data_IF_044185124090
#
_entry.id   IF_044185124090
#
_cell.length_a   1.000
_cell.length_b   1.000
_cell.length_c   1.000
_cell.angle_alpha   90.00
_cell.angle_beta   90.00
_cell.angle_gamma   90.00
#
_symmetry.space_group_name_H-M   'P 1'
#
loop_
_entity.id
_entity.type
_entity.pdbx_description
1 polymer ?
#
# COMPACT_ATOMS: atom_id res chain seq x y z
N UNK A 1 66.82 -59.02 -27.71
CA UNK A 1 66.61 -59.30 -29.07
C UNK A 1 65.02 -58.60 -29.34
N UNK A 2 65.57 -57.53 -30.07
CA UNK A 2 64.63 -57.00 -31.68
C UNK A 2 65.01 -55.41 -31.86
N UNK A 3 65.97 -55.51 -32.89
CA UNK A 3 66.17 -54.12 -33.62
C UNK A 3 65.11 -53.16 -34.34
N UNK A 4 65.42 -51.77 -33.88
CA UNK A 4 64.94 -50.44 -34.52
C UNK A 4 65.37 -50.55 -35.91
N UNK A 5 64.58 -50.97 -36.75
CA UNK A 5 64.88 -50.66 -38.19
C UNK A 5 64.31 -49.19 -38.43
N UNK A 6 65.03 -48.56 -39.54
CA UNK A 6 65.35 -47.32 -39.83
C UNK A 6 64.24 -47.14 -41.03
N UNK A 7 63.76 -46.21 -40.72
CA UNK A 7 63.06 -46.07 -42.44
C UNK A 7 62.73 -44.77 -42.47
N UNK A 8 63.59 -43.56 -43.46
CA UNK A 8 63.90 -42.36 -43.82
C UNK A 8 62.42 -41.80 -44.82
N UNK A 9 61.60 -41.15 -44.72
CA UNK A 9 61.10 -40.53 -45.48
C UNK A 9 61.33 -38.89 -45.65
N UNK A 10 61.65 -38.81 -46.46
CA UNK A 10 61.88 -37.42 -46.83
C UNK A 10 60.93 -36.38 -47.36
N UNK A 11 60.18 -35.22 -46.74
CA UNK A 11 59.28 -34.71 -47.52
C UNK A 11 59.43 -33.19 -47.20
N UNK A 12 60.30 -32.95 -48.17
CA UNK A 12 60.81 -31.07 -48.28
C UNK A 12 59.76 -30.41 -48.45
N UNK A 13 59.03 -29.38 -47.59
CA UNK A 13 57.97 -28.74 -47.57
C UNK A 13 59.00 -27.08 -47.73
N UNK A 14 58.54 -26.65 -49.13
CA UNK A 14 58.95 -25.39 -49.57
C UNK A 14 57.62 -24.34 -49.03
N UNK A 15 57.73 -23.53 -47.95
CA UNK A 15 56.99 -22.70 -47.72
C UNK A 15 57.19 -21.17 -48.09
N UNK A 16 56.20 -21.06 -49.46
CA UNK A 16 56.20 -19.58 -50.20
C UNK A 16 54.91 -18.95 -48.99
N UNK A 17 55.75 -17.82 -48.53
CA UNK A 17 55.06 -16.45 -47.86
C UNK A 17 54.02 -15.87 -48.69
N UNK A 18 52.26 -16.20 -48.77
CA UNK A 18 52.05 -15.20 -49.28
C UNK A 18 52.13 -14.01 -49.14
N UNK A 19 52.13 -12.94 -49.96
CA UNK A 19 52.09 -11.41 -49.69
C UNK A 19 50.39 -10.87 -48.82
N UNK A 20 50.29 -10.37 -48.34
CA UNK A 20 49.56 -9.70 -47.55
C UNK A 20 48.87 -8.53 -48.38
N UNK A 21 47.63 -8.68 -48.64
CA UNK A 21 46.94 -7.25 -49.79
C UNK A 21 47.22 -5.93 -48.80
N UNK A 22 47.27 -4.85 -49.23
CA UNK A 22 47.19 -3.79 -48.44
C UNK A 22 45.93 -3.11 -47.71
N UNK A 23 44.96 -4.25 -47.82
CA UNK A 23 43.60 -4.13 -46.96
C UNK A 23 43.81 -5.04 -45.80
N UNK A 24 44.23 -6.01 -46.10
CA UNK A 24 44.77 -7.27 -44.82
C UNK A 24 45.75 -6.09 -43.37
N UNK A 25 46.82 -5.86 -44.66
CA UNK A 25 47.77 -4.76 -43.54
C UNK A 25 47.13 -4.13 -43.08
N UNK A 26 45.90 -3.11 -43.81
CA UNK A 26 45.57 -1.85 -42.93
C UNK A 26 44.77 -2.80 -41.56
N UNK A 27 44.05 -3.91 -41.89
CA UNK A 27 43.11 -4.38 -40.79
C UNK A 27 44.20 -5.03 -39.70
N UNK A 28 45.57 -5.41 -40.13
CA UNK A 28 46.20 -5.81 -38.69
C UNK A 28 46.89 -4.48 -38.28
N UNK A 29 47.17 -3.79 -38.55
CA UNK A 29 47.88 -2.33 -37.97
C UNK A 29 46.55 -1.83 -37.21
N UNK A 30 44.66 -1.85 -37.75
CA UNK A 30 44.37 -1.00 -36.57
C UNK A 30 44.29 -2.27 -35.96
N UNK A 31 44.06 -3.39 -35.72
CA UNK A 31 43.95 -4.54 -34.39
C UNK A 31 44.98 -4.60 -33.39
N UNK A 32 46.11 -3.96 -34.08
CA UNK A 32 47.57 -3.63 -33.37
C UNK A 32 47.29 -2.28 -32.50
N UNK A 33 46.97 -1.29 -33.17
CA UNK A 33 46.52 -0.52 -33.00
C UNK A 33 45.97 -0.30 -31.30
N UNK A 34 44.81 -1.07 -31.94
CA UNK A 34 43.44 -1.06 -30.32
C UNK A 34 44.54 -2.09 -29.27
N UNK A 35 45.35 -2.71 -29.74
CA UNK A 35 45.98 -3.77 -28.63
C UNK A 35 47.07 -2.86 -28.02
N UNK A 36 47.64 -2.17 -28.69
CA UNK A 36 48.60 -1.18 -28.07
C UNK A 36 47.99 0.20 -27.28
N UNK A 37 46.95 0.60 -27.36
CA UNK A 37 45.80 1.57 -26.38
C UNK A 37 45.58 0.70 -25.56
N UNK A 38 44.62 -0.51 -25.71
CA UNK A 38 44.52 -1.22 -24.44
C UNK A 38 45.83 -1.27 -23.75
N UNK A 39 46.96 -1.74 -23.93
CA UNK A 39 48.54 -2.22 -23.09
C UNK A 39 49.10 -0.94 -22.28
N UNK A 40 48.85 0.33 -23.04
CA UNK A 40 49.04 1.90 -22.78
C UNK A 40 48.00 2.25 -21.79
N UNK A 41 46.62 2.21 -21.68
CA UNK A 41 46.21 2.53 -20.88
C UNK A 41 45.87 1.48 -18.99
N UNK A 42 46.14 0.37 -19.43
CA UNK A 42 46.40 -0.27 -18.34
C UNK A 42 47.87 -0.30 -17.84
N UNK A 43 48.88 -0.11 -18.12
CA UNK A 43 50.01 1.01 -17.45
C UNK A 43 50.15 2.10 -16.92
N UNK A 44 48.90 2.91 -17.33
CA UNK A 44 48.81 3.98 -16.98
C UNK A 44 48.48 3.98 -15.71
N UNK A 45 47.51 2.76 -15.20
CA UNK A 45 46.06 2.97 -14.64
C UNK A 45 46.74 2.34 -13.37
N UNK A 46 47.88 0.95 -13.66
CA UNK A 46 48.69 0.28 -12.62
C UNK A 46 49.73 0.82 -11.32
N UNK A 47 48.64 0.37 -10.24
CA UNK A 47 49.01 0.96 -8.60
C UNK A 47 48.36 2.35 -8.18
N UNK A 48 47.19 2.99 -8.82
CA UNK A 48 46.59 4.28 -8.82
C UNK A 48 45.37 4.05 -7.93
N UNK A 49 44.88 4.28 -6.96
CA UNK A 49 43.48 4.19 -6.38
C UNK A 49 42.37 4.23 -7.37
N UNK A 50 41.23 3.38 -7.04
CA UNK A 50 40.47 3.01 -7.98
C UNK A 50 39.63 4.50 -8.78
N UNK A 51 39.47 5.76 -8.17
CA UNK A 51 38.96 6.84 -8.56
C UNK A 51 40.00 7.41 -9.53
N UNK A 52 41.69 7.76 -9.20
CA UNK A 52 42.37 8.30 -10.24
C UNK A 52 42.35 6.88 -11.34
N UNK A 53 42.16 5.48 -11.39
CA UNK A 53 42.11 5.22 -12.71
C UNK A 53 41.02 5.20 -13.42
N UNK A 54 39.79 5.58 -12.58
CA UNK A 54 38.70 5.95 -13.70
C UNK A 54 39.26 7.08 -14.84
N UNK A 55 39.45 8.06 -13.20
CA UNK A 55 39.87 9.58 -14.05
C UNK A 55 40.75 9.21 -16.32
N UNK A 56 41.90 8.25 -15.58
CA UNK A 56 43.04 8.36 -16.23
C UNK A 56 42.70 7.74 -17.38
N UNK A 57 41.85 6.45 -17.36
CA UNK A 57 41.56 5.38 -18.53
C UNK A 57 40.87 6.02 -19.41
N UNK A 58 41.00 5.83 -20.35
CA UNK A 58 40.82 6.92 -21.78
C UNK A 58 39.15 5.74 -22.05
N UNK A 59 38.87 4.62 -21.51
CA UNK A 59 37.63 4.16 -21.97
C UNK A 59 36.61 4.38 -20.49
N UNK A 60 37.56 4.15 -19.93
CA UNK A 60 36.37 4.28 -18.25
C UNK A 60 35.71 6.01 -18.38
N UNK A 61 36.59 6.61 -18.64
CA UNK A 61 36.42 8.34 -18.00
C UNK A 61 35.61 8.69 -18.67
N UNK A 62 34.84 8.35 -19.97
CA UNK A 62 33.94 8.83 -20.76
C UNK A 62 31.96 8.03 -20.21
N UNK A 63 32.78 6.58 -20.00
CA UNK A 63 31.38 5.96 -19.32
C UNK A 63 30.99 6.43 -17.84
N UNK A 64 32.15 6.67 -16.75
CA UNK A 64 31.99 7.21 -15.52
C UNK A 64 31.27 8.42 -15.95
N UNK A 65 31.69 9.18 -16.89
CA UNK A 65 31.11 10.82 -16.69
C UNK A 65 29.47 10.62 -17.54
N UNK A 66 28.95 9.56 -18.27
CA UNK A 66 28.24 9.17 -19.10
C UNK A 66 26.96 8.77 -17.76
N UNK A 67 27.67 7.55 -16.57
CA UNK A 67 27.15 7.54 -15.54
C UNK A 67 26.78 8.23 -14.64
N UNK A 68 27.12 9.44 -14.43
CA UNK A 68 27.00 10.04 -13.64
C UNK A 68 25.90 11.37 -14.09
N UNK A 69 26.07 11.55 -15.22
CA UNK A 69 24.71 12.10 -16.26
C UNK A 69 23.74 11.46 -16.15
N UNK A 70 23.92 10.15 -16.26
CA UNK A 70 22.48 9.25 -15.86
C UNK A 70 21.63 9.10 -14.53
N UNK A 71 22.77 9.15 -13.48
CA UNK A 71 22.64 9.32 -12.15
C UNK A 71 21.88 10.75 -11.73
N UNK A 72 22.66 11.79 -12.45
CA UNK A 72 21.84 12.97 -12.21
C UNK A 72 20.18 13.40 -12.57
N UNK A 73 20.37 13.04 -13.94
CA UNK A 73 19.12 12.94 -14.50
C UNK A 73 18.13 12.25 -13.80
N UNK A 74 18.63 10.82 -13.40
CA UNK A 74 17.59 9.97 -12.94
C UNK A 74 17.13 10.72 -11.28
N UNK A 75 18.05 11.02 -10.57
CA UNK A 75 17.68 12.15 -9.23
C UNK A 75 16.51 13.15 -9.35
N UNK A 76 16.96 14.53 -10.78
CA UNK A 76 16.24 14.93 -11.45
C UNK A 76 15.09 14.45 -11.43
N UNK A 77 14.42 13.45 -12.39
CA UNK A 77 13.63 12.64 -11.97
C UNK A 77 12.64 12.59 -10.99
N UNK A 78 13.35 11.59 -10.38
CA UNK A 78 12.65 11.50 -9.13
C UNK A 78 12.37 12.66 -8.16
N UNK A 79 13.00 13.78 -8.36
CA UNK A 79 12.26 15.15 -7.63
C UNK A 79 11.18 15.31 -8.25
N UNK A 80 11.23 15.01 -9.58
CA UNK A 80 9.95 15.56 -10.48
C UNK A 80 9.07 14.75 -9.82
N UNK A 81 9.35 13.88 -9.48
CA UNK A 81 7.60 12.64 -9.47
C UNK A 81 7.63 13.19 -7.96
N UNK A 82 8.70 13.27 -6.97
CA UNK A 82 8.12 13.74 -5.23
C UNK A 82 7.32 14.97 -5.68
N UNK A 83 7.81 16.21 -5.72
CA UNK A 83 6.82 17.23 -6.27
C UNK A 83 5.68 16.85 -7.06
N UNK A 84 5.51 16.09 -7.94
CA UNK A 84 3.88 15.96 -8.45
C UNK A 84 3.13 15.15 -7.39
N UNK A 85 3.80 14.00 -6.59
CA UNK A 85 2.91 13.69 -5.58
C UNK A 85 2.72 14.25 -4.58
N UNK A 86 3.79 15.07 -3.85
CA UNK A 86 3.27 16.12 -2.86
C UNK A 86 2.29 16.79 -3.57
N UNK A 87 2.19 17.65 -5.06
CA UNK A 87 1.14 19.05 -4.84
C UNK A 87 -0.02 17.40 -5.10
N UNK A 88 -0.22 16.44 -6.01
CA UNK A 88 -1.42 16.01 -5.82
C UNK A 88 -1.84 15.01 -4.40
N UNK A 89 -1.05 14.78 -3.64
CA UNK A 89 -0.97 14.65 -2.63
C UNK A 89 -1.81 15.68 -2.01
N UNK A 90 -1.79 17.27 -1.53
CA UNK A 90 -2.68 18.41 -1.45
C UNK A 90 -3.99 18.03 -1.99
N UNK A 91 -4.26 17.67 -3.23
CA UNK A 91 -5.70 17.79 -3.70
C UNK A 91 -6.89 16.47 -2.85
N UNK A 92 -6.13 15.24 -2.58
CA UNK A 92 -6.37 13.99 -2.16
C UNK A 92 -7.04 14.23 -0.56
N UNK A 93 -6.19 15.75 -0.06
CA UNK A 93 -6.36 16.13 1.05
C UNK A 93 -7.63 15.78 2.36
N UNK A 94 -8.39 16.78 1.27
CA UNK A 94 -9.72 17.48 1.52
C UNK A 94 -10.53 16.37 1.15
N UNK A 95 -11.31 16.57 2.21
CA UNK A 95 -12.47 14.85 2.33
C UNK A 95 -13.66 14.79 1.47
N UNK A 96 -14.25 16.57 0.73
CA UNK A 96 -15.10 16.45 -0.32
C UNK A 96 -14.57 15.72 -1.67
N UNK A 97 -13.45 15.48 -1.51
CA UNK A 97 -12.51 15.20 -3.01
C UNK A 97 -11.85 13.83 -2.99
N UNK A 98 -12.36 13.37 -1.36
CA UNK A 98 -11.96 11.66 -1.15
C UNK A 98 -12.38 10.63 -1.81
N UNK A 99 -12.21 9.72 -2.48
CA UNK A 99 -12.74 9.17 -3.23
C UNK A 99 -13.85 8.22 -3.00
N UNK A 100 -13.61 7.72 -1.43
CA UNK A 100 -14.71 7.15 -0.37
C UNK A 100 -15.55 7.88 0.22
N UNK A 101 -15.68 9.21 0.08
CA UNK A 101 -16.68 10.28 1.07
C UNK A 101 -17.82 10.33 -0.11
N UNK A 102 -19.12 10.08 0.53
CA UNK A 102 -20.04 11.13 -0.10
C UNK A 102 -20.97 11.88 0.77
N UNK A 103 -21.23 13.08 0.45
CA UNK A 103 -22.31 13.65 1.79
C UNK A 103 -23.79 12.86 2.07
N UNK A 104 -23.64 12.37 3.31
CA UNK A 104 -25.10 12.13 3.42
C UNK A 104 -25.85 12.69 4.47
N UNK A 105 -27.11 12.98 4.35
CA UNK A 105 -28.42 13.52 5.08
C UNK A 105 -29.12 13.05 4.99
N UNK A 106 -29.60 12.71 6.03
CA UNK A 106 -30.35 12.10 7.04
C UNK A 106 -31.85 12.23 7.24
N UNK A 107 -33.17 12.17 6.94
CA UNK A 107 -34.26 12.66 7.27
C UNK A 107 -34.55 12.60 8.63
N UNK A 108 -35.88 12.93 8.84
CA UNK A 108 -36.10 12.12 10.52
C UNK A 108 -37.29 10.95 10.18
N UNK A 109 -37.04 10.49 9.10
CA UNK A 109 -38.56 9.62 8.43
C UNK A 109 -37.95 8.80 8.46
N UNK A 110 -37.56 7.37 9.18
CA UNK A 110 -37.07 5.93 9.08
C UNK A 110 -37.39 5.65 7.76
N UNK A 111 -38.20 5.41 6.96
CA UNK A 111 -38.56 5.28 5.53
C UNK A 111 -37.52 5.55 4.67
N UNK A 112 -37.59 6.93 4.99
CA UNK A 112 -36.67 8.17 3.68
C UNK A 112 -35.51 7.46 3.86
N UNK A 113 -35.03 7.17 5.86
CA UNK A 113 -33.20 7.13 6.12
C UNK A 113 -33.11 5.82 5.75
N UNK A 114 -34.20 4.77 5.55
CA UNK A 114 -33.63 3.50 5.02
C UNK A 114 -33.54 3.39 3.78
N UNK A 115 -34.47 4.11 2.36
CA UNK A 115 -34.29 4.44 1.35
C UNK A 115 -32.73 4.74 0.85
N UNK A 116 -32.78 5.90 1.40
CA UNK A 116 -31.51 6.78 1.43
C UNK A 116 -29.97 5.84 1.10
N UNK A 117 -29.93 4.91 1.99
CA UNK A 117 -28.91 4.32 2.69
C UNK A 117 -28.84 3.31 1.72
N UNK A 118 -29.62 2.24 1.25
CA UNK A 118 -30.23 1.35 0.54
C UNK A 118 -29.56 1.88 -1.30
N UNK A 119 -30.19 2.77 -1.31
CA UNK A 119 -29.48 3.50 -3.07
C UNK A 119 -28.32 3.75 -2.95
N UNK A 120 -27.41 3.43 -2.38
CA UNK A 120 -25.98 4.04 -2.31
C UNK A 120 -25.35 3.00 -2.12
N UNK A 121 -25.91 1.87 -1.84
CA UNK A 121 -24.91 0.48 -1.00
C UNK A 121 -24.00 -0.20 -1.96
N UNK A 122 -25.31 -0.41 -3.49
CA UNK A 122 -24.06 -0.90 -4.33
C UNK A 122 -23.21 0.58 -5.03
N UNK A 123 -23.03 1.17 -5.35
CA UNK A 123 -22.47 2.36 -5.67
C UNK A 123 -21.15 2.38 -5.09
N UNK A 124 -21.17 2.52 -3.61
CA UNK A 124 -20.24 2.44 -2.81
C UNK A 124 -19.50 1.57 -2.54
N UNK A 125 -20.45 -0.38 -2.62
CA UNK A 125 -19.43 -1.25 -2.48
C UNK A 125 -18.46 -1.65 -3.64
N UNK A 126 -18.58 -1.14 -4.97
CA UNK A 126 -18.16 -0.75 -6.15
C UNK A 126 -16.86 0.12 -6.21
N UNK A 127 -17.31 1.13 -5.42
CA UNK A 127 -16.16 2.34 -5.95
C UNK A 127 -15.42 2.09 -4.72
N UNK A 128 -15.81 1.74 -3.53
CA UNK A 128 -14.66 1.26 -2.49
C UNK A 128 -13.91 -0.05 -2.84
N UNK A 129 -14.29 -0.71 -3.69
CA UNK A 129 -13.54 -2.00 -4.33
C UNK A 129 -12.50 -1.73 -5.38
N UNK A 130 -13.09 -0.73 -6.09
CA UNK A 130 -11.94 -0.40 -6.94
C UNK A 130 -10.80 0.34 -6.85
N UNK A 131 -11.64 1.54 -5.91
CA UNK A 131 -10.54 2.72 -5.56
C UNK A 131 -9.07 1.35 -4.25
N UNK A 132 -9.62 0.83 -3.92
CA UNK A 132 -8.62 -0.23 -2.98
C UNK A 132 -7.78 -0.97 -3.78
N UNK A 133 -8.60 -1.76 -4.31
CA UNK A 133 -7.45 -2.66 -5.63
C UNK A 133 -6.96 -1.76 -6.46
N UNK A 134 -6.95 -1.07 -7.22
CA UNK A 134 -6.54 0.07 -7.70
C UNK A 134 -4.96 0.58 -7.02
N UNK A 135 -5.65 1.39 -6.02
CA UNK A 135 -4.34 2.11 -5.49
C UNK A 135 -3.33 1.19 -5.31
N UNK A 136 -3.47 -0.32 -5.34
CA UNK A 136 -2.32 -1.33 -4.67
C UNK A 136 -1.74 -2.01 -6.21
N UNK A 137 -1.79 -1.77 -7.44
CA UNK A 137 -1.31 -2.84 -8.37
C UNK A 137 0.26 -3.08 -8.59
N UNK A 138 0.58 -2.72 -7.72
CA UNK A 138 2.12 -2.47 -8.25
C UNK A 138 3.19 -3.31 -6.93
N UNK A 139 2.42 -3.64 -6.34
CA UNK A 139 3.29 -4.19 -4.68
C UNK A 139 2.43 -5.09 -4.37
N UNK A 140 2.70 -6.24 -5.13
CA UNK A 140 2.49 -7.68 -4.36
C UNK A 140 4.09 -8.21 -3.36
N UNK A 141 4.14 -7.19 -1.92
CA UNK A 141 5.18 -7.60 -1.30
C UNK A 141 4.12 -8.79 -0.44
N UNK A 142 4.84 -9.71 -0.21
CA UNK A 142 4.64 -11.20 1.12
C UNK A 142 4.73 -10.15 2.35
N UNK A 143 5.08 -9.04 2.48
CA UNK A 143 5.32 -8.70 3.56
C UNK A 143 4.29 -7.20 4.02
N UNK A 144 3.45 -6.97 4.95
CA UNK A 144 2.45 -6.19 5.64
C UNK A 144 3.32 -4.72 5.39
N UNK A 145 2.53 -3.94 4.72
CA UNK A 145 3.00 -2.63 4.72
C UNK A 145 2.21 -1.46 4.84
N UNK A 146 2.09 -0.19 5.06
CA UNK A 146 1.14 0.90 5.39
C UNK A 146 1.85 2.08 4.89
N UNK A 147 1.24 3.37 4.33
CA UNK A 147 1.22 4.46 3.96
C UNK A 147 0.18 5.21 5.09
N UNK A 148 0.56 6.28 5.74
CA UNK A 148 -0.14 7.38 6.57
C UNK A 148 0.56 9.04 6.47
N UNK A 149 -0.48 9.43 6.54
CA UNK A 149 -0.19 10.78 6.27
C UNK A 149 -1.37 11.75 7.16
N UNK A 150 -0.41 12.62 8.28
CA UNK A 150 -2.08 13.17 8.84
C UNK A 150 -1.25 14.72 8.71
N UNK A 151 -2.19 15.56 9.14
CA UNK A 151 -2.52 16.92 8.42
C UNK A 151 -3.84 17.96 9.55
N UNK A 152 -3.27 18.79 9.12
CA UNK A 152 -4.41 19.82 9.61
C UNK A 152 -4.85 20.60 8.56
N UNK A 153 -6.34 20.79 7.61
CA UNK A 153 -6.77 21.31 6.86
C UNK A 153 -6.78 22.45 6.80
N UNK A 154 -7.59 23.56 6.12
CA UNK A 154 -7.93 25.07 6.28
C UNK A 154 -8.54 25.55 7.15
N UNK A 155 -9.31 24.43 7.71
CA UNK A 155 -10.68 24.39 8.79
C UNK A 155 -10.12 24.47 9.96
N UNK A 156 -8.64 23.88 9.82
CA UNK A 156 -8.26 23.42 11.91
C UNK A 156 -8.62 21.70 11.71
N UNK A 157 -9.30 21.10 10.95
CA UNK A 157 -9.71 19.97 11.08
C UNK A 157 -7.79 18.72 11.26
N UNK A 158 -8.12 18.09 12.05
CA UNK A 158 -7.22 16.83 12.11
C UNK A 158 -7.28 15.46 11.08
N UNK A 159 -6.75 15.50 10.12
CA UNK A 159 -7.00 14.74 9.24
C UNK A 159 -5.90 13.45 8.95
N UNK A 160 -6.61 12.48 8.63
CA UNK A 160 -5.58 11.61 8.94
C UNK A 160 -5.76 10.47 7.42
N UNK A 161 -5.21 10.15 6.55
CA UNK A 161 -5.37 9.16 5.19
C UNK A 161 -4.21 7.87 5.15
N UNK A 162 -5.24 7.02 5.16
CA UNK A 162 -3.96 6.00 5.52
C UNK A 162 -4.38 4.78 4.52
N UNK A 163 -3.57 4.14 4.36
CA UNK A 163 -3.64 2.93 3.28
C UNK A 163 -3.01 1.70 4.12
N UNK A 164 -3.37 0.89 4.18
CA UNK A 164 -2.35 -0.59 4.57
C UNK A 164 -3.08 -1.89 3.99
N UNK A 165 -2.14 -3.07 3.85
CA UNK A 165 -1.73 -4.06 3.15
C UNK A 165 -1.84 -4.93 4.36
N UNK A 166 -2.34 -5.76 4.93
CA UNK A 166 -2.45 -6.65 6.06
C UNK A 166 -2.52 -8.08 5.71
N UNK A 167 -1.46 -9.81 6.00
CA UNK A 167 -1.69 -10.72 5.72
C UNK A 167 -2.00 -11.39 7.01
N UNK A 168 -2.74 -12.27 6.48
CA UNK A 168 -3.58 -13.44 7.50
C UNK A 168 -2.90 -14.58 7.15
N UNK A 169 -1.59 -15.54 7.29
CA UNK A 169 -1.26 -16.90 6.93
C UNK A 169 -2.50 -17.77 7.86
N UNK A 170 -1.88 -19.07 7.36
CA UNK A 170 -2.84 -19.82 7.87
C UNK A 170 -4.01 -20.01 8.38
N UNK A 171 -4.67 -19.44 7.81
CA UNK A 171 -6.04 -19.14 8.26
C UNK A 171 -6.90 -20.18 7.12
N UNK A 172 -8.03 -20.51 8.35
CA UNK A 172 -9.01 -21.71 7.72
C UNK A 172 -9.61 -21.51 6.34
N UNK A 173 -10.24 -19.97 6.15
CA UNK A 173 -10.98 -19.68 4.61
C UNK A 173 -11.16 -18.16 4.84
N UNK A 174 -11.42 -17.17 3.54
CA UNK A 174 -11.78 -16.20 3.72
C UNK A 174 -12.92 -15.69 4.47
N UNK A 175 -13.90 -16.75 4.66
CA UNK A 175 -15.18 -16.40 5.30
C UNK A 175 -14.45 -15.96 6.61
N UNK A 176 -13.63 -16.92 7.32
CA UNK A 176 -13.66 -16.76 8.61
C UNK A 176 -12.74 -15.35 9.29
N UNK A 177 -11.86 -15.13 8.01
CA UNK A 177 -11.38 -13.38 8.45
C UNK A 177 -12.68 -12.21 8.29
N UNK A 178 -13.53 -12.88 7.44
CA UNK A 178 -14.70 -11.79 6.89
C UNK A 178 -15.53 -11.81 8.38
N UNK A 179 -15.92 -13.19 8.85
CA UNK A 179 -16.73 -13.04 10.21
C UNK A 179 -16.12 -12.38 11.45
N UNK A 180 -15.05 -12.60 11.53
CA UNK A 180 -14.21 -12.02 12.26
C UNK A 180 -14.45 -10.48 12.40
N UNK A 181 -13.94 -9.83 11.07
CA UNK A 181 -13.94 -8.57 10.84
C UNK A 181 -15.78 -7.86 11.28
N UNK A 182 -16.72 -8.54 10.91
CA UNK A 182 -18.08 -8.09 10.77
C UNK A 182 -18.15 -8.82 12.14
N UNK A 183 -17.73 -9.27 12.86
CA UNK A 183 -18.25 -9.20 14.47
C UNK A 183 -17.02 -7.73 15.15
N UNK A 184 -16.49 -7.66 14.73
CA UNK A 184 -15.71 -6.69 15.30
C UNK A 184 -16.39 -5.33 15.10
N UNK A 185 -17.15 -5.45 13.95
CA UNK A 185 -18.16 -4.05 13.26
C UNK A 185 -19.10 -3.75 14.22
N UNK A 186 -19.66 -4.95 14.14
CA UNK A 186 -21.23 -4.87 14.86
C UNK A 186 -21.02 -4.62 16.24
N UNK A 187 -19.94 -5.27 16.86
CA UNK A 187 -19.44 -5.75 18.46
C UNK A 187 -18.45 -4.61 18.78
N UNK A 188 -18.26 -3.55 18.27
CA UNK A 188 -17.12 -2.38 18.09
C UNK A 188 -17.26 -1.64 20.01
N UNK A 189 -18.12 -1.23 19.83
CA UNK A 189 -18.21 -0.62 21.52
C UNK A 189 -18.16 -1.38 22.63
N UNK A 190 -18.12 -2.71 22.63
CA UNK A 190 -17.55 -3.62 24.06
C UNK A 190 -15.89 -3.58 23.61
N UNK A 191 -15.81 -4.04 22.44
CA UNK A 191 -14.71 -4.64 21.98
C UNK A 191 -13.34 -3.21 22.43
N UNK A 192 -13.50 -1.83 21.56
CA UNK A 192 -13.19 -0.42 22.07
C UNK A 192 -13.03 -0.12 23.76
N UNK A 193 -13.86 -0.39 24.33
CA UNK A 193 -14.20 -0.22 25.25
C UNK A 193 -13.09 -0.98 26.35
N UNK A 194 -13.16 -2.49 26.30
CA UNK A 194 -12.36 -3.56 26.68
C UNK A 194 -10.67 -2.75 26.57
N UNK A 195 -10.76 -2.78 25.45
CA UNK A 195 -9.21 -2.66 24.90
C UNK A 195 -8.06 -1.14 24.94
N UNK A 196 -9.36 -0.18 25.17
CA UNK A 196 -8.36 1.04 25.35
C UNK A 196 -8.82 1.52 26.58
N UNK A 197 -10.06 1.41 27.00
CA UNK A 197 -10.25 1.69 28.57
C UNK A 197 -10.98 2.71 28.13
N UNK A 198 -12.30 2.98 27.12
CA UNK A 198 -12.51 4.48 27.07
C UNK A 198 -14.11 3.63 27.35
N UNK A 199 -15.19 4.43 27.76
CA UNK A 199 -16.67 4.68 27.86
C UNK A 199 -16.92 4.66 26.53
N UNK A 200 -17.92 3.49 25.86
CA UNK A 200 -18.47 3.30 24.32
C UNK A 200 -19.84 3.21 24.63
N UNK A 201 -20.47 4.33 24.17
CA UNK A 201 -21.90 3.92 24.17
C UNK A 201 -22.58 4.08 22.53
N UNK A 202 -23.11 2.88 22.41
CA UNK A 202 -23.78 3.25 20.82
C UNK A 202 -25.17 3.12 20.84
N UNK A 203 -25.87 4.16 20.43
CA UNK A 203 -27.21 4.88 20.47
C UNK A 203 -28.22 4.06 19.64
N UNK A 204 -27.45 3.17 19.00
CA UNK A 204 -28.51 2.37 17.62
C UNK A 204 -28.15 0.84 17.41
N UNK A 205 -28.76 0.33 17.34
CA UNK A 205 -29.01 -1.03 16.80
C UNK A 205 -29.25 -1.19 15.58
N UNK A 206 -30.00 -0.66 14.61
CA UNK A 206 -30.65 -0.39 13.38
C UNK A 206 -29.85 -1.28 12.02
N UNK A 207 -30.17 -2.46 11.83
CA UNK A 207 -29.27 -3.10 11.21
C UNK A 207 -30.26 -3.38 10.01
N UNK A 208 -29.90 -2.89 8.65
CA UNK A 208 -30.69 -3.07 7.21
C UNK A 208 -30.24 -4.77 7.10
N UNK A 209 -31.18 -5.38 7.16
CA UNK A 209 -30.89 -6.97 6.48
C UNK A 209 -29.66 -7.56 6.62
N UNK A 210 -29.05 -7.32 7.60
CA UNK A 210 -27.56 -7.94 7.95
C UNK A 210 -26.65 -7.59 6.60
N UNK A 211 -26.94 -6.71 5.93
CA UNK A 211 -26.31 -6.30 4.56
C UNK A 211 -25.79 -4.45 5.32
N UNK A 212 -26.00 -3.84 6.03
CA UNK A 212 -25.76 -2.78 6.42
C UNK A 212 -25.75 -2.40 8.07
N UNK A 213 -25.04 -2.00 8.52
CA UNK A 213 -25.56 -1.30 10.40
C UNK A 213 -25.47 0.15 10.39
N UNK A 214 -25.93 0.61 10.83
CA UNK A 214 -25.89 2.22 11.31
C UNK A 214 -25.05 2.20 12.59
N UNK A 215 -24.36 2.91 12.67
CA UNK A 215 -23.13 2.80 13.74
C UNK A 215 -22.66 4.43 14.25
N UNK A 216 -23.78 4.81 15.42
CA UNK A 216 -23.84 5.66 15.85
C UNK A 216 -23.21 5.77 17.68
N UNK A 217 -22.51 6.45 17.71
CA UNK A 217 -21.79 5.97 19.24
C UNK A 217 -21.13 7.39 19.90
N UNK A 218 -20.88 7.67 21.38
CA UNK A 218 -20.17 8.22 21.99
C UNK A 218 -18.94 7.43 22.79
N UNK A 219 -18.15 8.12 22.52
CA UNK A 219 -16.82 7.70 23.36
C UNK A 219 -16.22 8.16 23.96
N UNK A 220 -16.17 7.94 25.95
CA UNK A 220 -15.29 9.20 26.48
C UNK A 220 -14.00 8.53 26.48
N UNK A 221 -12.86 9.35 26.59
CA UNK A 221 -11.10 9.23 26.61
C UNK A 221 -11.03 8.84 27.80
N UNK A 222 -10.48 8.67 28.71
CA UNK A 222 -9.39 9.43 30.12
C UNK A 222 -9.31 9.92 30.39
N UNK A 223 -9.48 10.83 29.48
CA UNK A 223 -8.98 12.55 29.98
C UNK A 223 -10.88 12.89 30.18
N UNK A 224 -11.48 12.38 30.02
CA UNK A 224 -13.03 12.75 29.84
C UNK A 224 -13.59 13.13 28.56
N UNK A 225 -12.92 13.45 27.93
CA UNK A 225 -12.95 14.16 26.36
C UNK A 225 -14.25 13.07 25.86
N UNK A 226 -15.55 13.27 25.88
CA UNK A 226 -16.40 13.06 24.76
C UNK A 226 -16.34 13.20 23.06
N UNK A 227 -15.91 11.98 22.48
CA UNK A 227 -15.95 12.11 20.98
C UNK A 227 -17.52 11.24 20.51
N UNK A 228 -17.96 11.70 19.47
CA UNK A 228 -19.05 11.35 19.10
C UNK A 228 -19.00 11.16 17.19
N UNK A 229 -19.25 9.79 17.32
CA UNK A 229 -19.63 9.37 15.59
C UNK A 229 -20.34 8.79 15.38
N UNK A 230 -20.76 8.94 13.57
CA UNK A 230 -22.51 8.88 13.20
C UNK A 230 -21.58 8.27 11.84
N UNK A 231 -21.81 7.00 11.43
CA UNK A 231 -21.04 6.05 10.57
C UNK A 231 -22.20 5.25 10.01
N UNK A 232 -22.74 4.96 8.52
CA UNK A 232 -22.98 3.67 7.79
C UNK A 232 -22.36 2.57 7.47
N UNK A 233 -22.40 1.82 7.37
CA UNK A 233 -21.48 0.59 7.08
C UNK A 233 -22.02 -0.33 5.97
N UNK A 234 -21.45 -0.70 4.80
CA UNK A 234 -22.22 -1.59 4.19
C UNK A 234 -21.09 -2.67 3.67
N UNK A 235 -21.74 -3.88 3.92
CA UNK A 235 -20.75 -4.82 3.41
C UNK A 235 -21.40 -6.16 2.67
N UNK A 236 -20.32 -6.91 2.03
CA UNK A 236 -20.73 -8.34 1.18
C UNK A 236 -19.59 -9.06 1.19
N UNK A 237 -20.01 -10.05 0.22
CA UNK A 237 -19.42 -11.01 0.21
C UNK A 237 -19.48 -11.37 -1.01
N UNK A 238 -18.35 -10.85 -2.41
CA UNK A 238 -18.55 -11.63 -3.26
C UNK A 238 -17.85 -12.70 -3.60
N UNK A 239 -18.12 -14.11 -4.14
CA UNK A 239 -18.87 -15.26 -4.44
C UNK A 239 -17.97 -15.32 -6.22
N UNK A 240 -18.07 -14.16 -6.62
CA UNK A 240 -17.16 -13.93 -7.99
C UNK A 240 -18.19 -14.38 -9.17
N UNK A 241 -18.66 -15.26 -9.97
CA UNK A 241 -18.79 -15.18 -11.34
C UNK A 241 -20.69 -15.51 -10.95
N UNK A 242 -21.08 -15.80 -9.55
CA UNK A 242 -22.27 -15.50 -9.42
C UNK A 242 -23.03 -14.06 -9.11
N UNK A 243 -22.39 -12.72 -8.30
CA UNK A 243 -23.04 -12.10 -8.49
C UNK A 243 -22.60 -10.80 -9.71
N UNK A 244 -22.78 -11.19 -10.86
CA UNK A 244 -22.24 -10.21 -12.02
C UNK A 244 -20.84 -9.33 -11.80
N UNK A 245 -20.26 -9.39 -11.03
CA UNK A 245 -18.84 -8.34 -10.77
C UNK A 245 -18.13 -9.01 -11.25
N UNK A 246 -17.65 -10.11 -11.91
CA UNK A 246 -16.44 -10.66 -12.64
C UNK A 246 -15.32 -10.25 -11.78
N UNK A 247 -15.43 -10.21 -9.94
CA UNK A 247 -14.37 -10.18 -9.20
C UNK A 247 -14.29 -11.69 -8.49
N UNK A 248 -12.78 -11.74 -8.16
CA UNK A 248 -12.23 -12.70 -7.53
C UNK A 248 -12.95 -12.97 -6.47
N UNK A 249 -13.41 -13.71 -5.37
CA UNK A 249 -13.84 -14.62 -4.10
C UNK A 249 -13.39 -13.03 -3.06
N UNK A 250 -14.28 -12.19 -3.22
CA UNK A 250 -13.37 -11.49 -2.09
C UNK A 250 -14.77 -10.79 -0.91
N UNK A 251 -14.35 -10.46 0.28
CA UNK A 251 -15.17 -9.88 1.33
C UNK A 251 -14.72 -8.28 1.13
N UNK A 252 -16.30 -7.38 1.11
CA UNK A 252 -15.45 -6.02 1.19
C UNK A 252 -16.49 -4.92 2.19
N UNK A 253 -15.78 -4.28 2.98
CA UNK A 253 -16.66 -3.56 4.16
C UNK A 253 -16.44 -1.69 3.85
N UNK A 254 -17.36 -1.16 3.64
CA UNK A 254 -16.86 0.14 3.27
C UNK A 254 -17.86 0.98 4.46
N UNK A 255 -17.18 1.74 4.86
CA UNK A 255 -17.61 2.85 5.88
C UNK A 255 -18.23 4.61 5.69
N UNK A 256 -18.78 5.11 5.96
CA UNK A 256 -18.86 6.96 5.28
C UNK A 256 -19.59 6.87 6.78
N UNK A 257 -19.12 8.72 6.87
CA UNK A 257 -19.96 8.99 8.00
C UNK A 257 -20.94 9.97 7.25
N UNK A 258 -21.75 9.94 8.45
CA UNK A 258 -23.21 10.81 7.80
C UNK A 258 -23.02 12.15 8.23
N UNK A 259 -22.72 13.29 7.04
CA UNK A 259 -22.90 14.36 7.48
C UNK A 259 -24.16 15.46 8.41
N UNK A 260 -24.83 15.16 7.97
CA UNK A 260 -26.45 15.67 9.04
C UNK A 260 -27.09 14.40 8.96
N UNK A 261 -27.91 14.50 10.37
CA UNK A 261 -28.94 13.53 10.52
C UNK A 261 -29.92 14.60 11.47
N UNK A 262 -31.14 14.93 11.05
CA UNK A 262 -32.16 15.29 11.93
C UNK A 262 -32.52 14.80 12.86
N UNK A 263 -32.25 13.54 13.06
CA UNK A 263 -32.97 12.81 13.71
C UNK A 263 -32.23 12.35 15.00
N UNK A 264 -31.10 12.88 14.75
CA UNK A 264 -29.48 12.28 15.51
C UNK A 264 -28.38 13.38 15.59
N UNK A 265 -29.18 15.05 15.91
CA UNK A 265 -28.10 15.80 15.06
C UNK A 265 -26.81 16.07 16.74
N UNK A 266 -25.85 16.40 15.69
CA UNK A 266 -24.18 16.21 16.23
C UNK A 266 -24.20 17.16 17.27
N UNK A 267 -23.61 17.21 18.92
CA UNK A 267 -23.43 18.04 19.95
C UNK A 267 -22.00 18.64 19.90
N UNK A 268 -21.98 19.63 18.68
CA UNK A 268 -20.18 19.98 18.61
C UNK A 268 -19.88 21.37 19.82
N UNK A 269 -20.82 21.59 20.58
CA UNK A 269 -20.23 22.31 22.07
C UNK A 269 -19.87 21.88 22.58
N UNK A 270 -20.16 20.33 22.97
CA UNK A 270 -19.65 19.23 24.31
C UNK A 270 -19.06 18.15 24.07
N UNK A 271 -19.17 17.62 22.41
CA UNK A 271 -18.37 16.55 21.92
C UNK A 271 -17.76 17.08 20.78
N UNK A 272 -16.39 16.43 20.91
CA UNK A 272 -15.72 16.26 19.59
C UNK A 272 -15.87 15.41 18.24
N UNK A 273 -16.16 16.00 17.61
CA UNK A 273 -17.10 15.19 15.79
C UNK A 273 -15.67 14.36 15.28
N UNK A 274 -15.79 13.29 15.40
CA UNK A 274 -15.24 12.10 14.52
C UNK A 274 -16.07 11.63 12.94
N UNK A 275 -15.63 11.62 11.58
CA UNK A 275 -16.16 11.57 10.67
C UNK A 275 -15.00 10.32 10.38
N UNK A 276 -15.49 9.21 9.62
CA UNK A 276 -14.48 8.03 9.24
C UNK A 276 -15.21 7.53 7.67
N UNK A 277 -14.53 7.62 6.46
CA UNK A 277 -14.65 7.20 5.11
C UNK A 277 -13.61 6.02 4.97
N UNK A 278 -14.09 4.94 4.44
CA UNK A 278 -13.22 4.01 4.01
C UNK A 278 -13.46 3.05 3.82
N UNK A 279 -12.50 1.92 3.16
CA UNK A 279 -13.50 1.07 2.45
C UNK A 279 -12.07 -0.49 2.66
N UNK A 280 -12.24 -1.38 3.43
CA UNK A 280 -11.64 -2.98 3.34
C UNK A 280 -12.02 -3.48 2.52
N UNK A 281 -11.21 -4.42 1.53
CA UNK A 281 -11.25 -5.45 0.59
C UNK A 281 -10.71 -6.73 1.21
N UNK A 282 -10.87 -7.54 1.19
CA UNK A 282 -10.38 -8.88 1.78
C UNK A 282 -10.65 -10.18 0.14
N UNK A 283 -9.11 -10.64 -0.04
CA UNK A 283 -8.82 -11.60 -0.91
C UNK A 283 -7.89 -12.77 -0.40
N UNK A 284 -8.66 -13.94 -0.78
CA UNK A 284 -7.62 -15.29 -0.61
C UNK A 284 -6.72 -15.10 -1.78
N UNK A 285 -5.39 -15.75 -1.29
CA UNK A 285 -4.47 -16.36 -2.11
C UNK A 285 -3.63 -17.50 -1.64
N UNK A 286 -3.73 -18.45 -2.30
CA UNK A 286 -2.48 -19.61 -2.00
C UNK A 286 -0.92 -19.36 -1.98
N UNK A 287 -0.23 -19.42 -1.01
CA UNK A 287 0.99 -19.62 -0.89
C UNK A 287 1.79 -20.84 -1.67
N UNK A 288 2.37 -21.04 -2.41
CA UNK A 288 3.44 -22.61 -2.39
C UNK A 288 4.59 -22.43 -1.79
N UNK A 289 5.01 -22.68 -1.20
CA UNK A 289 6.64 -22.81 -0.68
C UNK A 289 7.48 -23.86 -1.00
N UNK A 290 8.00 -23.47 -2.22
CA UNK A 290 8.69 -24.69 -2.84
C UNK A 290 9.44 -25.77 -1.84
N UNK A 291 9.44 -25.60 -1.29
CA UNK A 291 10.16 -26.89 -0.07
C UNK A 291 8.94 -27.69 0.67
N UNK A 292 7.84 -27.60 0.77
CA UNK A 292 7.07 -28.53 1.33
C UNK A 292 5.24 -28.58 0.79
N UNK A 293 4.83 -29.41 0.20
CA UNK A 293 3.78 -29.65 -0.37
C UNK A 293 2.39 -29.18 0.05
N UNK A 294 2.40 -28.48 1.06
CA UNK A 294 1.46 -27.80 1.85
C UNK A 294 1.31 -26.75 1.06
N UNK A 295 0.04 -26.20 0.50
CA UNK A 295 -0.22 -24.64 -0.24
C UNK A 295 -1.34 -24.03 1.19
N UNK A 296 -0.02 -23.17 1.97
CA UNK A 296 -0.98 -22.16 2.68
C UNK A 296 -1.77 -20.99 2.32
N UNK A 297 -2.75 -21.11 2.76
CA UNK A 297 -4.07 -19.97 2.44
C UNK A 297 -3.46 -18.83 3.57
N UNK A 298 -3.64 -17.50 3.06
CA UNK A 298 -3.33 -16.19 3.04
C UNK A 298 -4.30 -15.47 2.65
N UNK A 299 -5.26 -14.93 3.16
CA UNK A 299 -5.82 -13.85 3.44
C UNK A 299 -5.36 -12.77 3.82
N UNK A 300 -5.30 -11.81 2.43
CA UNK A 300 -4.57 -10.37 2.53
C UNK A 300 -5.91 -9.26 2.70
N UNK A 301 -5.62 -8.19 3.81
CA UNK A 301 -6.58 -7.17 3.93
C UNK A 301 -5.86 -6.18 3.20
N UNK A 302 -6.72 -5.19 2.42
CA UNK A 302 -5.91 -3.69 1.78
C UNK A 302 -7.34 -3.04 2.21
N UNK A 303 -6.98 -2.03 3.11
CA UNK A 303 -7.81 -1.29 3.55
C UNK A 303 -6.88 0.45 2.94
N UNK A 304 -8.21 1.30 2.72
CA UNK A 304 -8.19 2.74 2.57
C UNK A 304 -8.93 3.41 3.72
N UNK A 305 -8.40 3.99 4.47
CA UNK A 305 -9.11 5.18 5.56
C UNK A 305 -8.72 6.54 5.29
N UNK A 306 -9.85 7.60 5.52
CA UNK A 306 -9.84 8.84 6.02
C UNK A 306 -10.64 8.98 6.85
N UNK A 307 -9.85 9.56 7.86
CA UNK A 307 -10.30 9.75 9.57
C UNK A 307 -10.33 11.66 9.47
N UNK A 308 -11.44 12.36 10.03
CA UNK A 308 -11.43 13.89 10.22
C UNK A 308 -11.81 13.67 11.57
N UNK A 309 -10.93 14.21 12.60
CA UNK A 309 -11.61 15.31 13.63
C UNK A 309 -11.83 16.27 13.63
N UNK A 310 -13.02 16.63 14.09
CA UNK A 310 -13.86 18.49 13.21
C UNK A 310 -12.66 18.84 14.60
N UNK A 311 -12.82 20.29 14.37
CA UNK A 311 -12.08 21.43 15.33
C UNK A 311 -13.19 21.32 16.19
N UNK A 312 -12.88 21.35 17.68
CA UNK A 312 -14.10 21.50 18.39
C UNK A 312 -14.55 22.90 18.77
N UNK A 313 -15.85 23.05 19.12
CA UNK A 313 -16.67 24.79 19.05
C UNK A 313 -16.22 24.89 20.98
N UNK A 314 -15.36 24.35 21.51
CA UNK A 314 -15.38 24.30 22.82
C UNK A 314 -13.66 24.22 23.43
N UNK A 315 -13.35 24.94 24.30
CA UNK A 315 -11.88 25.09 24.32
C UNK A 315 -11.19 23.70 25.02
N UNK A 316 -10.17 23.44 24.41
CA UNK A 316 -9.36 21.88 24.58
C UNK A 316 -8.42 22.68 24.98
N UNK A 317 -7.24 21.63 25.90
CA UNK A 317 -5.95 21.88 26.22
C UNK A 317 -4.97 21.06 24.96
N UNK A 318 -3.72 21.92 24.59
CA UNK A 318 -2.93 21.75 23.56
C UNK A 318 -2.38 19.83 23.45
N UNK A 319 -2.31 19.36 24.89
CA UNK A 319 -2.44 18.30 25.47
C UNK A 319 -3.45 17.67 24.94
N UNK A 320 -4.35 17.96 25.09
CA UNK A 320 -5.68 16.89 24.80
C UNK A 320 -5.83 16.64 23.05
N UNK A 321 -5.86 17.91 22.38
CA UNK A 321 -5.74 17.83 20.94
C UNK A 321 -4.55 16.82 20.38
N UNK A 322 -3.24 16.90 20.76
CA UNK A 322 -2.53 16.20 20.56
C UNK A 322 -2.80 14.91 21.21
N UNK A 323 -3.18 14.36 21.96
CA UNK A 323 -4.03 12.97 22.17
C UNK A 323 -4.66 12.56 21.33
N UNK A 324 -5.77 13.72 21.23
CA UNK A 324 -6.95 12.94 19.85
C UNK A 324 -6.08 13.21 18.94
N UNK A 325 -4.93 13.43 18.56
CA UNK A 325 -4.50 13.34 16.84
C UNK A 325 -3.37 12.27 16.96
N UNK A 326 -3.02 11.24 18.39
CA UNK A 326 -2.03 10.44 18.15
C UNK A 326 -3.04 9.04 18.17
N UNK A 327 -4.25 8.98 18.62
CA UNK A 327 -4.73 8.23 19.40
C UNK A 327 -5.86 8.24 17.97
N UNK A 328 -5.96 8.70 16.31
CA UNK A 328 -6.67 9.03 15.69
C UNK A 328 -7.04 7.42 14.87
N UNK A 329 -5.88 6.84 15.09
CA UNK A 329 -5.68 5.26 14.47
C UNK A 329 -6.09 4.09 15.05
N UNK A 330 -6.56 4.82 16.55
CA UNK A 330 -6.19 3.54 17.84
C UNK A 330 -7.47 2.76 17.68
N UNK A 331 -8.59 2.57 17.28
CA UNK A 331 -9.78 1.93 16.42
C UNK A 331 -9.35 0.62 15.79
N UNK A 332 -8.91 1.12 14.67
CA UNK A 332 -8.38 0.78 13.42
C UNK A 332 -7.16 -0.30 13.94
N UNK A 333 -5.84 0.09 15.17
CA UNK A 333 -5.52 -1.13 15.50
C UNK A 333 -5.92 -2.29 16.26
N UNK A 334 -7.07 -1.50 17.35
CA UNK A 334 -8.17 -2.55 18.15
C UNK A 334 -8.59 -3.57 17.07
N UNK A 335 -8.95 -2.90 15.92
CA UNK A 335 -9.80 -3.93 14.92
C UNK A 335 -8.54 -5.43 14.78
N UNK A 336 -7.69 -4.74 14.22
CA UNK A 336 -6.94 -5.71 13.77
C UNK A 336 -6.66 -6.69 14.85
N UNK A 337 -6.02 -6.49 16.15
CA UNK A 337 -5.95 -7.16 17.18
C UNK A 337 -7.10 -7.97 17.36
N UNK A 338 -8.32 -7.70 17.48
CA UNK A 338 -9.32 -8.65 17.69
C UNK A 338 -9.88 -9.14 16.24
N UNK A 339 -8.75 -8.72 15.42
CA UNK A 339 -9.38 -10.10 14.22
C UNK A 339 -8.28 -11.09 14.22
N UNK A 340 -6.67 -10.80 14.76
CA UNK A 340 -6.00 -11.43 14.53
C UNK A 340 -6.45 -12.65 16.36
N UNK A 341 -7.29 -11.91 17.01
CA UNK A 341 -7.32 -12.69 18.46
C UNK A 341 -8.41 -13.76 17.98
N UNK A 342 -9.05 -13.46 17.08
CA UNK A 342 -10.29 -14.41 16.65
C UNK A 342 -9.87 -15.85 15.86
N UNK A 343 -9.22 -15.27 14.68
CA UNK A 343 -8.84 -16.30 13.33
C UNK A 343 -7.51 -17.17 14.25
N UNK A 344 -6.90 -16.30 14.99
CA UNK A 344 -5.83 -17.56 15.72
C UNK A 344 -6.24 -18.09 17.10
N UNK A 345 -7.25 -17.73 17.79
CA UNK A 345 -7.63 -18.35 19.15
C UNK A 345 -7.28 -19.65 19.01
N UNK A 346 -7.90 -20.74 18.43
CA UNK A 346 -7.92 -22.04 17.93
C UNK A 346 -6.69 -23.04 17.51
N UNK A 347 -5.34 -21.63 16.86
CA UNK A 347 -4.25 -22.38 16.44
C UNK A 347 -3.16 -22.89 17.61
#
# INVERSE_FOLDING_TARGET
MHSIGWRCDNDVHSSKRRRLSRAEQKEMLEKEIRMLESGVAVCKTRGLPPHLIVEKDPILRPIAVKLAALMYAKHLQQNHIAKIQSTLSRCLMDQPYYPLYTRICLTKDWNERRNTLLAMRESKLHNGYDFVMSSWHRVESSTSHFSENRFENDQGDLCCVRFDTIHFPGVNSLQQVYDALAFFMINMEIVISEQLGHVVLRDDYDTIEDEAFHSRFVSTNRRGIAVEGNAISFRHMFNGESDGFGCEPSGVFIVDCIDEDELYPYHSKERVRRDSSGAIVLTASKKSDSSQDEEELVVTMRRAIFLKIRRPEFPLSDVALQELHDEMMSWAEVMLKSIRSFVYATT
#
